data_IF_936045068160
#
_entry.id   IF_936045068160
#
_cell.length_a   1.000
_cell.length_b   1.000
_cell.length_c   1.000
_cell.angle_alpha   90.00
_cell.angle_beta   90.00
_cell.angle_gamma   90.00
#
_symmetry.space_group_name_H-M   'P 1'
#
loop_
_entity.id
_entity.type
_entity.pdbx_description
1 polymer ?
#
# COMPACT_ATOMS: atom_id res chain seq x y z
N UNK A 1 0.20 -19.29 31.82
CA UNK A 1 0.03 -17.82 31.11
C UNK A 1 0.75 -17.27 30.41
N UNK A 2 0.86 -17.61 29.09
CA UNK A 2 1.86 -17.14 28.46
C UNK A 2 1.30 -17.32 26.45
N UNK A 3 -0.38 -16.82 26.63
CA UNK A 3 -0.96 -16.63 25.31
C UNK A 3 -1.46 -15.33 24.91
N UNK A 4 -1.06 -14.44 25.41
CA UNK A 4 -1.41 -13.13 25.25
C UNK A 4 -0.42 -12.02 24.71
N UNK A 5 0.80 -12.37 24.97
CA UNK A 5 1.46 -11.85 24.28
C UNK A 5 1.67 -11.47 22.79
N UNK A 6 1.00 -12.73 22.30
CA UNK A 6 1.48 -12.91 20.82
C UNK A 6 0.21 -12.08 20.16
N UNK A 7 -0.82 -12.08 20.75
CA UNK A 7 -2.35 -11.17 20.29
C UNK A 7 -1.32 -9.81 20.19
N UNK A 8 -1.04 -9.17 21.32
CA UNK A 8 -0.65 -7.94 21.41
C UNK A 8 0.24 -7.54 19.49
N UNK A 9 1.69 -8.74 19.54
CA UNK A 9 2.29 -8.25 18.64
C UNK A 9 1.59 -8.17 16.87
N UNK A 10 0.92 -9.30 16.81
CA UNK A 10 -0.18 -9.00 15.77
C UNK A 10 -0.89 -8.15 15.45
N UNK A 11 -1.41 -7.20 16.28
CA UNK A 11 -2.01 -5.58 16.16
C UNK A 11 -1.12 -4.76 16.01
N UNK A 12 -0.09 -4.65 16.59
CA UNK A 12 1.01 -3.04 15.78
C UNK A 12 1.63 -3.59 14.20
N UNK A 13 1.66 -4.71 14.07
CA UNK A 13 2.54 -4.78 12.65
C UNK A 13 1.14 -4.92 11.19
N UNK A 14 0.11 -5.31 11.65
CA UNK A 14 -0.94 -4.62 10.61
C UNK A 14 -0.76 -3.11 10.52
N UNK A 15 -0.85 -2.39 11.64
CA UNK A 15 -0.88 -0.74 11.39
C UNK A 15 0.31 -0.38 10.69
N UNK A 16 1.46 -0.98 10.43
CA UNK A 16 2.60 -0.82 9.50
C UNK A 16 1.88 -1.06 8.04
N UNK A 17 1.42 -2.01 7.98
CA UNK A 17 1.44 -2.62 6.29
C UNK A 17 0.08 -2.12 6.15
N UNK A 18 -1.30 -1.26 7.27
CA UNK A 18 -2.29 -1.25 6.49
C UNK A 18 -2.39 0.59 6.54
N UNK A 19 -1.70 0.67 7.45
CA UNK A 19 -1.82 2.92 8.45
C UNK A 19 -3.07 3.27 8.15
N UNK A 20 -4.41 1.93 8.08
CA UNK A 20 -5.51 2.66 8.67
C UNK A 20 -5.95 3.31 10.10
N UNK A 21 -4.97 4.27 10.45
CA UNK A 21 -5.48 4.64 11.76
C UNK A 21 -6.50 4.86 11.83
N UNK A 22 -7.72 5.02 12.91
CA UNK A 22 -9.26 5.36 12.76
C UNK A 22 -8.93 6.87 12.25
N UNK A 23 -9.52 7.79 11.56
CA UNK A 23 -9.29 9.01 11.06
C UNK A 23 -9.42 9.86 12.41
N UNK A 24 -10.32 9.47 13.32
CA UNK A 24 -9.95 10.47 14.88
C UNK A 24 -8.63 10.82 15.57
N UNK A 25 -8.28 9.39 15.46
CA UNK A 25 -6.37 9.37 15.94
C UNK A 25 -5.62 10.06 15.09
N UNK A 26 -5.78 10.24 13.84
CA UNK A 26 -4.81 10.92 12.61
C UNK A 26 -4.71 12.39 12.77
N UNK A 27 -5.98 12.99 13.47
CA UNK A 27 -6.23 14.56 13.45
C UNK A 27 -5.13 15.14 14.42
N UNK A 28 -4.35 14.21 15.42
CA UNK A 28 -3.66 14.74 16.43
C UNK A 28 -2.15 14.17 16.59
N UNK A 29 -1.16 13.62 15.50
CA UNK A 29 0.05 13.37 15.39
C UNK A 29 0.42 14.42 14.41
N UNK A 30 1.46 14.93 14.74
CA UNK A 30 2.15 15.62 13.66
C UNK A 30 2.83 14.73 12.54
N UNK A 31 1.58 14.79 11.47
CA UNK A 31 1.63 14.29 10.58
C UNK A 31 3.03 14.24 9.85
N UNK A 32 3.92 12.60 9.86
CA UNK A 32 5.09 12.42 9.90
C UNK A 32 6.06 13.20 8.60
N UNK A 33 6.86 13.86 8.69
CA UNK A 33 7.23 14.65 8.06
C UNK A 33 8.01 13.96 6.63
N UNK A 34 8.27 12.73 7.24
CA UNK A 34 9.05 11.81 6.67
C UNK A 34 8.39 11.20 5.64
N UNK A 35 7.03 10.89 6.26
CA UNK A 35 5.74 10.64 4.93
C UNK A 35 5.23 11.72 4.27
N UNK A 36 5.12 12.78 4.76
CA UNK A 36 4.92 14.05 3.54
C UNK A 36 5.75 14.37 2.51
N UNK A 37 7.39 14.07 2.81
CA UNK A 37 8.37 13.95 2.24
C UNK A 37 8.21 12.89 0.62
N UNK A 38 7.98 12.00 1.17
CA UNK A 38 7.53 10.43 0.36
C UNK A 38 6.58 10.73 -0.56
N UNK A 39 5.13 11.11 -0.11
CA UNK A 39 4.23 12.01 -0.60
C UNK A 39 4.35 12.54 -2.01
N UNK A 40 5.32 13.50 -1.18
CA UNK A 40 5.49 14.27 -2.71
C UNK A 40 6.48 14.53 -3.43
N UNK A 41 7.44 13.40 -3.28
CA UNK A 41 8.08 12.43 -4.29
C UNK A 41 7.66 11.68 -5.24
N UNK A 42 6.41 11.20 -4.51
CA UNK A 42 5.82 9.82 -5.60
C UNK A 42 4.83 10.75 -6.50
N UNK A 43 4.16 12.10 -6.02
CA UNK A 43 3.71 12.80 -6.53
C UNK A 43 4.21 13.37 -8.12
N UNK A 44 5.48 14.05 -7.43
CA UNK A 44 6.59 14.54 -8.59
C UNK A 44 7.33 13.65 -9.44
N UNK A 45 7.76 12.10 -9.03
CA UNK A 45 7.43 11.18 -10.12
C UNK A 45 6.69 10.54 -10.74
N UNK A 46 5.96 10.68 -9.91
CA UNK A 46 4.37 10.15 -11.28
C UNK A 46 4.01 11.04 -11.64
N UNK A 47 4.44 12.54 -11.92
CA UNK A 47 3.55 13.70 -12.96
C UNK A 47 2.44 14.24 -11.99
N UNK A 48 2.33 13.41 -10.93
CA UNK A 48 0.71 14.11 -10.21
C UNK A 48 0.39 15.26 -10.03
N UNK A 49 -0.34 16.26 -10.50
CA UNK A 49 -0.74 17.33 -10.31
C UNK A 49 -1.20 17.45 -8.75
N UNK A 50 0.11 18.54 -8.10
CA UNK A 50 -0.15 18.39 -6.44
C UNK A 50 -0.43 19.67 -6.15
N UNK A 51 -1.80 19.35 -6.26
CA UNK A 51 -3.41 20.34 -5.75
C UNK A 51 -3.57 19.73 -4.11
N UNK A 52 -2.38 18.94 -3.46
CA UNK A 52 -3.07 18.88 -2.10
C UNK A 52 -2.41 19.56 -0.93
N UNK A 53 -3.26 20.12 -0.31
CA UNK A 53 -2.13 21.25 1.08
C UNK A 53 -2.54 20.38 2.30
N UNK A 54 -0.77 19.28 2.24
CA UNK A 54 -0.07 18.93 2.79
C UNK A 54 -0.17 18.39 3.96
N UNK A 55 -0.02 20.03 4.28
CA UNK A 55 0.12 19.92 6.14
C UNK A 55 -0.51 19.11 6.92
N UNK A 56 -1.77 18.95 6.72
CA UNK A 56 -2.78 18.07 7.81
C UNK A 56 -3.24 16.73 6.36
N UNK A 57 -2.97 16.66 5.20
CA UNK A 57 -3.51 16.08 4.25
C UNK A 57 -2.74 14.91 3.77
N UNK A 58 -3.05 13.52 3.74
CA UNK A 58 -2.50 12.03 3.73
C UNK A 58 -2.74 12.33 1.93
N UNK A 59 -1.73 12.06 0.92
CA UNK A 59 -1.87 11.84 -0.30
C UNK A 59 -2.25 10.03 -0.18
N UNK A 60 -1.49 9.77 0.23
CA UNK A 60 -1.89 8.26 0.29
C UNK A 60 -3.30 7.73 1.07
N UNK A 61 -3.52 8.49 2.10
CA UNK A 61 -5.18 7.90 2.18
C UNK A 61 -6.28 8.72 1.15
N UNK A 62 -6.12 9.45 0.80
CA UNK A 62 -6.63 9.99 -0.55
C UNK A 62 -6.53 8.80 -1.65
N UNK A 63 -5.71 8.54 -2.12
CA UNK A 63 -5.47 7.62 -3.11
C UNK A 63 -6.37 6.24 -2.48
N UNK A 64 -5.97 5.23 -1.42
CA UNK A 64 -6.62 4.24 -1.29
C UNK A 64 -8.13 4.79 -1.17
N UNK A 65 -8.32 5.84 -0.51
CA UNK A 65 -9.91 5.95 -0.65
C UNK A 65 -10.73 5.83 -1.64
N UNK A 66 -9.49 6.30 -2.99
CA UNK A 66 -10.46 6.00 -4.30
C UNK A 66 -10.34 4.74 -4.69
N UNK A 67 -9.35 3.76 -4.34
CA UNK A 67 -9.19 2.71 -4.86
C UNK A 67 -10.13 1.80 -4.16
N UNK A 68 -10.86 2.28 -2.90
CA UNK A 68 -11.76 1.81 -2.01
C UNK A 68 -13.01 1.84 -2.41
N UNK A 69 -13.46 2.97 -3.01
CA UNK A 69 -14.48 3.31 -3.14
C UNK A 69 -15.15 3.91 -4.63
N UNK A 70 -14.34 4.09 -5.15
CA UNK A 70 -14.09 4.05 -7.40
C UNK A 70 -14.50 2.68 -8.07
N UNK A 71 -15.63 2.48 -8.70
CA UNK A 71 -15.47 1.66 -9.81
C UNK A 71 -14.69 1.15 -10.43
N UNK A 72 -14.19 2.40 -11.13
CA UNK A 72 -13.28 2.50 -11.50
C UNK A 72 -11.81 2.91 -10.91
N UNK A 73 -10.66 2.39 -10.67
CA UNK A 73 -9.91 3.14 -9.97
C UNK A 73 -8.71 3.84 -11.55
N UNK A 74 -8.48 5.20 -10.88
CA UNK A 74 -8.27 6.28 -11.54
C UNK A 74 -6.38 5.87 -11.57
N UNK A 75 -5.44 6.06 -12.66
CA UNK A 75 -4.12 5.58 -13.09
C UNK A 75 -3.27 6.52 -12.00
N UNK A 76 -3.53 7.31 -12.02
CA UNK A 76 -2.98 8.37 -10.59
C UNK A 76 -3.09 7.80 -9.35
N UNK A 77 -3.83 7.06 -8.86
CA UNK A 77 -3.76 6.27 -7.68
C UNK A 77 -3.34 4.98 -7.23
N UNK A 78 -3.34 4.38 -8.84
CA UNK A 78 -2.23 2.97 -9.27
C UNK A 78 -1.01 3.39 -9.38
N UNK A 79 -0.29 4.57 -10.15
CA UNK A 79 0.83 4.71 -10.10
C UNK A 79 1.26 5.55 -8.83
N UNK A 80 0.20 6.03 -8.19
CA UNK A 80 1.34 6.90 -6.88
C UNK A 80 1.60 5.81 -6.29
N UNK A 81 0.46 4.51 -5.59
CA UNK A 81 0.75 2.98 -4.88
C UNK A 81 2.47 2.63 -5.81
N UNK A 82 2.74 2.58 -7.35
CA UNK A 82 3.88 2.25 -7.44
C UNK A 82 4.75 2.49 -6.66
N UNK A 83 4.85 3.61 -7.07
CA UNK A 83 5.95 4.74 -6.64
C UNK A 83 6.21 4.37 -5.19
N UNK A 84 4.82 4.55 -4.30
CA UNK A 84 5.52 4.46 -2.65
C UNK A 84 5.76 3.13 -2.42
N UNK A 85 5.32 2.17 -2.87
CA UNK A 85 5.34 0.49 -2.86
C UNK A 85 7.34 0.44 -3.20
N UNK A 86 7.48 1.07 -4.34
CA UNK A 86 8.93 1.32 -4.50
C UNK A 86 10.45 1.72 -3.72
N UNK A 87 9.73 3.13 -3.11
CA UNK A 87 10.27 3.62 -2.44
C UNK A 87 10.43 3.07 -0.70
N UNK A 88 9.44 2.18 -0.27
CA UNK A 88 9.27 1.41 1.06
C UNK A 88 9.90 0.38 0.43
N UNK A 89 10.47 0.37 -0.82
CA UNK A 89 11.21 -1.56 -0.71
C UNK A 89 10.34 -2.87 -0.75
N UNK A 90 9.24 -2.35 -1.26
CA UNK A 90 8.13 -3.54 -1.39
C UNK A 90 7.93 -3.96 -2.50
N UNK A 91 7.90 -3.39 -3.44
CA UNK A 91 8.30 -3.93 -4.65
C UNK A 91 9.60 -2.66 -5.70
N UNK A 92 10.33 -4.11 -6.07
CA UNK A 92 11.49 -3.74 -6.58
C UNK A 92 11.05 -4.41 -8.25
N UNK A 93 12.01 -3.07 -9.40
CA UNK A 93 12.36 -3.56 -10.52
C UNK A 93 11.96 -4.59 -11.25
N UNK A 94 10.93 -4.62 -11.71
CA UNK A 94 10.45 -5.68 -13.19
C UNK A 94 9.49 -6.40 -11.93
N UNK A 95 8.45 -6.03 -11.15
CA UNK A 95 6.86 -6.83 -10.91
C UNK A 95 7.70 -8.03 -9.77
N UNK A 96 8.65 -7.53 -9.35
CA UNK A 96 9.15 -8.34 -8.33
C UNK A 96 8.78 -7.89 -6.99
N UNK A 97 8.24 -8.32 -5.85
CA UNK A 97 7.71 -7.82 -4.42
C UNK A 97 9.26 -8.25 -3.91
N UNK A 98 9.29 -7.88 -3.08
CA UNK A 98 10.28 -7.61 -1.76
C UNK A 98 9.88 -8.75 -0.62
N UNK A 99 9.60 -10.02 -0.66
CA UNK A 99 9.64 -10.55 0.26
C UNK A 99 10.38 -10.45 1.49
N UNK A 100 9.47 -9.44 2.30
CA UNK A 100 10.42 -8.83 3.57
C UNK A 100 10.43 -9.79 4.52
N UNK A 101 11.03 -9.55 5.62
CA UNK A 101 11.87 -10.53 6.85
C UNK A 101 11.15 -11.01 7.56
N UNK A 102 9.43 -10.75 7.16
CA UNK A 102 8.54 -12.13 8.13
C UNK A 102 7.75 -13.23 6.94
N UNK A 103 8.61 -13.99 7.72
CA UNK A 103 8.45 -15.40 7.29
C UNK A 103 6.94 -15.83 7.10
N UNK A 104 6.33 -15.60 8.05
CA UNK A 104 4.84 -15.88 7.81
C UNK A 104 3.68 -15.21 6.47
N UNK A 105 4.49 -13.90 6.61
CA UNK A 105 3.71 -13.33 5.07
C UNK A 105 4.58 -13.71 3.93
N UNK A 106 5.60 -14.82 3.85
CA UNK A 106 6.43 -14.54 2.56
C UNK A 106 5.71 -15.56 1.82
N UNK A 107 4.48 -16.39 2.01
CA UNK A 107 3.85 -16.99 0.89
C UNK A 107 2.62 -16.66 0.63
N UNK A 108 1.59 -15.76 1.34
CA UNK A 108 0.87 -14.89 0.88
C UNK A 108 1.04 -13.75 -0.22
N UNK A 109 1.84 -13.04 0.39
CA UNK A 109 2.76 -11.95 -0.56
C UNK A 109 3.69 -12.86 -1.68
N UNK A 110 3.97 -13.58 -2.07
CA UNK A 110 4.29 -14.52 -3.26
C UNK A 110 3.34 -14.52 -4.29
N UNK A 111 2.12 -14.96 -3.30
CA UNK A 111 1.10 -15.72 -4.24
C UNK A 111 0.66 -14.13 -5.17
N UNK A 112 0.20 -13.02 -4.34
CA UNK A 112 0.04 -11.78 -4.39
C UNK A 112 1.14 -11.36 -5.60
N UNK A 113 2.07 -12.03 -5.76
CA UNK A 113 2.84 -11.49 -7.01
C UNK A 113 2.33 -11.55 -7.83
N UNK A 114 2.64 -12.56 -7.79
CA UNK A 114 1.87 -13.86 -8.76
C UNK A 114 1.14 -13.34 -9.56
N UNK A 115 -0.32 -13.47 -9.01
CA UNK A 115 -1.39 -12.86 -9.12
C UNK A 115 -1.64 -11.28 -9.88
N UNK A 116 -0.46 -10.48 -9.26
CA UNK A 116 -0.27 -8.73 -9.91
C UNK A 116 0.58 -8.72 -10.78
N UNK A 117 1.66 -10.14 -11.04
CA UNK A 117 1.93 -10.11 -12.23
C UNK A 117 1.17 -10.62 -13.56
N UNK A 118 0.49 -11.53 -13.36
CA UNK A 118 -0.50 -12.32 -14.03
C UNK A 118 -1.64 -10.66 -14.80
N UNK A 119 -2.25 -10.00 -13.85
CA UNK A 119 -3.11 -9.12 -14.02
C UNK A 119 -2.27 -7.63 -14.95
N UNK A 120 -1.14 -7.26 -14.75
CA UNK A 120 -0.78 -6.61 -15.49
C UNK A 120 -0.31 -6.82 -16.52
N UNK A 121 0.04 -8.19 -16.89
CA UNK A 121 0.68 -8.54 -18.24
C UNK A 121 -0.69 -8.54 -19.33
N UNK A 122 -1.99 -8.99 -18.08
CA UNK A 122 -3.40 -9.46 -19.18
C UNK A 122 -3.61 -8.18 -19.49
N UNK A 123 -4.03 -6.94 -18.33
CA UNK A 123 -4.89 -5.86 -18.91
C UNK A 123 -3.72 -4.91 -19.83
N UNK A 124 -2.36 -4.70 -19.39
CA UNK A 124 -1.62 -3.76 -20.11
C UNK A 124 -0.48 -4.02 -20.51
N UNK A 125 0.14 -5.02 -20.77
CA UNK A 125 1.44 -5.21 -21.07
C UNK A 125 2.48 -5.39 -20.00
N UNK A 126 1.86 -5.24 -19.00
CA UNK A 126 2.79 -5.40 -17.77
C UNK A 126 3.47 -3.98 -16.88
N UNK A 127 2.28 -3.39 -17.20
CA UNK A 127 2.35 -2.06 -16.42
C UNK A 127 2.28 -1.68 -14.59
N UNK A 128 3.33 -1.13 -14.42
CA UNK A 128 3.56 -1.51 -13.02
C UNK A 128 2.88 -0.76 -12.20
N UNK A 129 1.79 0.01 -12.68
CA UNK A 129 0.78 0.84 -12.05
C UNK A 129 -0.29 -0.42 -11.85
N UNK A 130 -0.56 -1.17 -12.97
CA UNK A 130 -1.71 -1.76 -12.79
C UNK A 130 -1.09 -3.05 -11.98
N UNK A 131 -0.18 -3.82 -12.19
CA UNK A 131 1.10 -4.63 -11.04
C UNK A 131 0.43 -3.99 -9.48
N UNK A 132 0.73 -2.93 -9.36
CA UNK A 132 0.70 -2.52 -7.84
C UNK A 132 -0.83 -2.17 -7.60
N UNK A 133 -1.33 -1.38 -7.87
CA UNK A 133 -3.15 -1.93 -7.56
C UNK A 133 -3.49 -3.43 -7.24
N UNK A 134 -2.66 -4.27 -7.95
CA UNK A 134 -3.36 -5.65 -7.98
C UNK A 134 -2.96 -6.39 -7.00
N UNK A 135 -1.87 -5.94 -6.56
CA UNK A 135 -1.13 -6.19 -5.30
C UNK A 135 -1.68 -6.17 -4.10
N UNK A 136 -2.02 -4.58 -4.18
CA UNK A 136 -2.62 -4.13 -3.10
C UNK A 136 -3.92 -4.79 -2.92
N UNK A 137 -5.16 -5.00 -3.81
CA UNK A 137 -6.25 -5.81 -3.72
C UNK A 137 -6.05 -6.84 -3.36
N UNK A 138 -4.89 -8.21 -3.87
CA UNK A 138 -4.89 -9.46 -2.91
C UNK A 138 -4.07 -9.11 -1.73
N UNK A 139 -3.37 -8.35 -1.68
CA UNK A 139 -2.69 -8.90 0.12
C UNK A 139 -4.25 -8.09 0.92
N UNK A 140 -4.33 -6.72 0.61
CA UNK A 140 -6.12 -6.32 1.35
C UNK A 140 -7.17 -7.38 1.82
N UNK A 141 -7.11 -8.25 0.78
CA UNK A 141 -8.15 -9.43 0.55
C UNK A 141 -7.74 -10.75 1.27
N UNK A 142 -6.46 -11.05 0.76
CA UNK A 142 -5.63 -12.13 1.57
C UNK A 142 -6.03 -11.44 3.45
N UNK A 143 -5.72 -10.20 3.98
CA UNK A 143 -5.88 -9.49 5.12
C UNK A 143 -7.17 -9.81 5.79
N UNK A 144 -7.68 -9.43 4.80
CA UNK A 144 -9.29 -9.52 5.48
C UNK A 144 -9.93 -11.24 5.56
N UNK A 145 -9.33 -11.78 5.47
CA UNK A 145 -9.74 -13.72 5.60
C UNK A 145 -8.90 -14.31 6.65
N UNK A 146 -8.29 -13.21 6.87
CA UNK A 146 -7.14 -13.77 8.29
C UNK A 146 -7.53 -13.42 9.29
N UNK A 147 -8.77 -12.20 9.50
CA UNK A 147 -8.76 -11.50 10.45
C UNK A 147 -10.61 -11.94 10.98
N UNK A 148 -11.01 -12.55 9.81
CA UNK A 148 -12.34 -13.37 9.78
C UNK A 148 -12.73 -14.36 9.88
#
# INVERSE_FOLDING_TARGET
MQSWILLLINAQIITIILSAKPMAERYNDEYDEDMQNLERECLAEENIPDRFELANYSVTQHFLAQIEHSRAIPRNAKCFLRCWYKKLKIIKEQLVASIGPIPELSRPLRDCNKVATEWAQKQSGGDECEFAWSFYNCVREGMAKCLT
#
